data_IF_730201234678
#
_entry.id   IF_730201234678
#
_cell.length_a   1.000
_cell.length_b   1.000
_cell.length_c   1.000
_cell.angle_alpha   90.00
_cell.angle_beta   90.00
_cell.angle_gamma   90.00
#
_symmetry.space_group_name_H-M   'P 1'
#
loop_
_entity.id
_entity.type
_entity.pdbx_description
1 polymer ?
#
# COMPACT_ATOMS: atom_id res chain seq x y z
N UNK A 1 12.29 -38.37 -9.96
CA UNK A 1 11.29 -36.98 -10.80
C UNK A 1 10.66 -36.16 -9.88
N UNK A 2 11.16 -35.62 -9.43
CA UNK A 2 10.71 -35.05 -8.17
C UNK A 2 9.50 -33.63 -9.58
N UNK A 3 8.54 -33.94 -9.37
CA UNK A 3 7.87 -32.89 -9.98
C UNK A 3 7.03 -31.77 -9.01
N UNK A 4 7.89 -31.05 -8.57
CA UNK A 4 7.81 -29.32 -7.87
C UNK A 4 6.23 -29.37 -8.27
N UNK A 5 5.23 -29.23 -7.12
CA UNK A 5 3.70 -28.84 -7.33
C UNK A 5 3.95 -27.16 -7.84
N UNK A 6 3.21 -27.19 -9.26
CA UNK A 6 3.40 -25.63 -9.46
C UNK A 6 2.75 -24.88 -8.56
N UNK A 7 3.32 -23.61 -8.46
CA UNK A 7 2.18 -22.69 -7.17
C UNK A 7 0.88 -22.39 -8.04
N UNK A 8 0.04 -22.73 -7.01
CA UNK A 8 -1.43 -23.06 -7.45
C UNK A 8 -2.09 -20.88 -7.41
N UNK A 9 -0.88 -19.71 -6.85
CA UNK A 9 -1.70 -18.95 -6.80
C UNK A 9 -1.44 -17.85 -8.46
N UNK A 10 -2.37 -16.89 -8.40
CA UNK A 10 -2.20 -15.85 -9.71
C UNK A 10 -1.37 -15.36 -10.56
N UNK A 11 -1.16 -15.76 -11.97
CA UNK A 11 0.18 -15.74 -12.42
C UNK A 11 0.51 -13.76 -12.45
N UNK A 12 1.46 -13.71 -12.16
CA UNK A 12 1.58 -12.28 -12.23
C UNK A 12 2.10 -11.95 -13.57
N UNK A 13 0.97 -10.56 -13.64
CA UNK A 13 1.12 -9.91 -15.29
C UNK A 13 2.08 -8.80 -14.87
N UNK A 14 2.12 -7.82 -16.09
CA UNK A 14 3.19 -6.55 -15.79
C UNK A 14 1.91 -5.47 -16.79
N UNK A 15 2.12 -4.14 -15.96
CA UNK A 15 1.99 -2.77 -16.80
C UNK A 15 2.95 -2.31 -17.53
N UNK A 16 3.17 -2.16 -18.23
CA UNK A 16 3.97 -1.45 -19.49
C UNK A 16 3.97 0.01 -18.88
N UNK A 17 5.31 1.27 -18.50
CA UNK A 17 5.53 2.00 -17.88
C UNK A 17 6.86 2.20 -18.97
N UNK A 18 7.19 3.98 -19.29
CA UNK A 18 7.90 4.01 -19.76
C UNK A 18 9.50 4.02 -19.68
N UNK A 19 9.81 3.53 -18.49
CA UNK A 19 10.97 3.11 -18.29
C UNK A 19 11.25 1.79 -17.50
N UNK A 20 9.83 1.23 -17.79
CA UNK A 20 9.83 -0.01 -16.92
C UNK A 20 8.27 -0.86 -16.90
N UNK A 21 8.24 -2.07 -15.77
CA UNK A 21 6.83 -2.84 -15.96
C UNK A 21 6.87 -2.70 -14.58
N UNK A 22 5.59 -2.50 -13.97
CA UNK A 22 4.72 -2.75 -12.51
C UNK A 22 4.18 -4.25 -12.94
N UNK A 23 4.67 -5.11 -11.71
CA UNK A 23 4.04 -6.32 -11.77
C UNK A 23 2.95 -6.44 -11.05
N UNK A 24 1.73 -7.26 -11.31
CA UNK A 24 0.39 -6.65 -10.50
C UNK A 24 0.02 -8.65 -10.68
N UNK A 25 -0.98 -8.74 -9.77
CA UNK A 25 -2.11 -9.94 -10.15
C UNK A 25 -2.89 -9.98 -10.06
N UNK A 26 -4.25 -10.33 -11.29
CA UNK A 26 -5.61 -9.85 -11.22
C UNK A 26 -6.26 -11.18 -10.98
N UNK A 27 -7.39 -11.17 -10.60
CA UNK A 27 -8.43 -12.03 -9.98
C UNK A 27 -9.74 -11.61 -9.67
N UNK A 28 -10.53 -12.89 -9.32
CA UNK A 28 -12.11 -12.37 -9.66
C UNK A 28 -12.84 -11.79 -11.14
N UNK A 29 -14.04 -11.58 -10.93
CA UNK A 29 -14.33 -11.04 -12.16
C UNK A 29 -15.63 -9.59 -10.87
N UNK A 30 -16.08 -8.55 -11.72
CA UNK A 30 -16.52 -8.06 -11.05
C UNK A 30 -16.29 -6.32 -11.07
N UNK A 31 -16.63 -5.47 -9.55
CA UNK A 31 -15.80 -4.43 -9.84
C UNK A 31 -14.71 -4.25 -8.92
N UNK A 32 -13.55 -2.85 -9.81
CA UNK A 32 -12.21 -3.09 -9.55
C UNK A 32 -11.72 -2.95 -8.22
N UNK A 33 -10.97 -3.52 -7.56
CA UNK A 33 -10.48 -2.89 -6.53
C UNK A 33 -8.79 -3.57 -6.32
N UNK A 34 -8.14 -2.12 -6.55
CA UNK A 34 -6.84 -1.99 -6.76
C UNK A 34 -6.04 -2.22 -4.78
N UNK A 35 -5.45 -3.18 -4.96
CA UNK A 35 -4.50 -3.08 -3.72
C UNK A 35 -3.08 -2.55 -3.87
N UNK A 36 -2.57 -1.86 -3.30
CA UNK A 36 -1.15 -0.91 -3.32
C UNK A 36 -0.58 -1.48 -2.09
N UNK A 37 0.55 -1.91 -1.82
CA UNK A 37 1.30 -2.20 -0.77
C UNK A 37 2.24 -0.68 -0.04
N UNK A 38 2.61 -0.36 0.92
CA UNK A 38 3.58 0.35 1.02
C UNK A 38 4.82 0.43 1.03
N UNK A 39 5.81 1.15 1.20
CA UNK A 39 7.10 1.00 0.64
C UNK A 39 7.73 -0.01 1.42
N UNK A 40 8.91 -0.87 1.32
CA UNK A 40 9.49 -1.74 1.60
C UNK A 40 8.60 -2.91 1.89
N UNK A 41 7.20 -2.99 1.47
CA UNK A 41 6.83 -4.22 1.02
C UNK A 41 6.38 -4.76 -0.29
N UNK A 42 5.76 -6.04 0.15
CA UNK A 42 5.10 -6.78 -1.06
C UNK A 42 3.89 -6.80 -1.57
N UNK A 43 3.04 -6.53 -2.65
CA UNK A 43 2.03 -6.89 -2.74
C UNK A 43 0.94 -8.28 -2.06
N UNK A 44 1.91 -8.89 -1.63
CA UNK A 44 1.60 -10.19 -0.79
C UNK A 44 1.28 -9.36 0.60
N UNK A 45 1.85 -8.61 0.87
CA UNK A 45 0.97 -7.72 2.17
C UNK A 45 -0.69 -8.14 2.11
N UNK A 46 -1.52 -7.96 1.30
CA UNK A 46 -2.73 -8.44 1.12
C UNK A 46 -3.03 -9.37 0.88
N UNK A 47 -2.41 -10.28 1.10
CA UNK A 47 -2.80 -12.39 0.86
C UNK A 47 -3.66 -12.56 1.73
N UNK A 48 -4.08 -12.46 2.79
CA UNK A 48 -5.50 -12.23 3.91
C UNK A 48 -6.69 -11.69 3.22
N UNK A 49 -6.44 -10.11 2.52
CA UNK A 49 -7.62 -9.41 2.38
C UNK A 49 -7.92 -9.63 0.75
N UNK A 50 -6.40 -10.06 -0.06
CA UNK A 50 -7.27 -10.25 -1.43
C UNK A 50 -8.52 -11.33 -2.10
N UNK A 51 -8.15 -12.47 -1.59
CA UNK A 51 -8.99 -13.57 -1.36
C UNK A 51 -10.43 -13.39 -1.00
N UNK A 52 -10.42 -12.48 -0.10
CA UNK A 52 -11.38 -12.77 0.69
C UNK A 52 -12.80 -11.43 0.08
N UNK A 53 -11.83 -10.65 -0.41
CA UNK A 53 -12.89 -9.64 -1.73
C UNK A 53 -13.14 -10.29 -2.67
N UNK A 54 -12.00 -11.56 -3.43
CA UNK A 54 -12.34 -12.02 -4.61
C UNK A 54 -13.66 -13.46 -4.09
N UNK A 55 -13.78 -13.99 -3.13
CA UNK A 55 -14.89 -14.66 -2.58
C UNK A 55 -16.16 -13.77 -2.54
N UNK A 56 -15.88 -12.48 -2.38
CA UNK A 56 -17.32 -11.80 -2.47
C UNK A 56 -17.70 -11.25 -3.65
N UNK A 57 -16.80 -11.69 -4.77
CA UNK A 57 -17.27 -11.11 -6.20
C UNK A 57 -16.81 -9.94 -6.45
N UNK A 58 -15.89 -9.02 -6.00
CA UNK A 58 -14.89 -8.23 -6.30
C UNK A 58 -13.38 -8.93 -7.54
N UNK A 59 -13.43 -7.64 -8.39
CA UNK A 59 -11.88 -8.46 -9.53
C UNK A 59 -10.97 -7.61 -8.72
N UNK A 60 -9.94 -8.32 -8.11
CA UNK A 60 -8.88 -7.36 -7.42
C UNK A 60 -7.34 -7.85 -8.20
N UNK A 61 -7.12 -6.46 -8.42
CA UNK A 61 -5.62 -6.41 -8.33
C UNK A 61 -4.69 -6.12 -7.63
N UNK A 62 -3.68 -6.77 -7.29
CA UNK A 62 -2.90 -6.35 -6.09
C UNK A 62 -1.26 -6.21 -6.90
N UNK A 63 -0.69 -5.27 -6.37
CA UNK A 63 0.34 -4.55 -7.38
C UNK A 63 1.26 -4.42 -7.07
N UNK A 64 2.75 -4.60 -6.99
CA UNK A 64 4.23 -3.98 -6.28
C UNK A 64 4.57 -2.78 -6.89
N UNK A 65 4.74 -1.96 -5.65
CA UNK A 65 5.43 -0.67 -6.45
C UNK A 65 6.63 -1.06 -7.09
N UNK A 66 6.89 0.60 -7.94
CA UNK A 66 8.02 0.75 -8.65
C UNK A 66 9.77 0.15 -7.84
N UNK A 67 9.94 -0.80 -8.37
CA UNK A 67 11.19 -1.37 -7.71
C UNK A 67 11.08 -1.94 -6.39
N UNK A 68 9.98 -2.63 -6.38
CA UNK A 68 9.48 -3.44 -5.01
C UNK A 68 9.30 -5.07 -6.06
N UNK A 69 9.29 -6.35 -5.05
CA UNK A 69 8.37 -7.38 -5.47
C UNK A 69 8.72 -7.68 -6.69
N UNK A 70 8.24 -7.52 -8.17
CA UNK A 70 8.51 -8.47 -8.73
C UNK A 70 8.50 -6.92 -10.37
N UNK A 71 7.88 -5.91 -10.16
CA UNK A 71 8.71 -4.65 -10.38
C UNK A 71 9.74 -4.30 -11.24
N UNK A 72 10.50 -3.86 -12.11
CA UNK A 72 11.59 -3.08 -12.31
C UNK A 72 12.05 -2.24 -11.62
N UNK A 73 13.72 -2.05 -11.70
CA UNK A 73 13.86 -1.05 -10.81
C UNK A 73 15.13 -0.30 -11.76
N UNK A 74 13.93 -0.03 -13.36
CA UNK A 74 14.89 0.86 -13.91
C UNK A 74 14.04 1.87 -14.01
N UNK A 75 13.31 2.83 -13.01
CA UNK A 75 12.35 3.79 -12.89
C UNK A 75 13.77 5.22 -12.45
N UNK A 76 13.21 6.46 -12.59
CA UNK A 76 14.35 7.60 -12.30
C UNK A 76 13.52 8.25 -11.37
N UNK A 77 12.30 7.99 -11.05
CA UNK A 77 10.79 8.66 -10.27
C UNK A 77 10.56 7.26 -9.33
N UNK A 78 10.49 8.14 -8.08
CA UNK A 78 9.46 7.31 -6.86
C UNK A 78 8.69 7.88 -6.32
N UNK A 79 8.43 7.77 -4.63
CA UNK A 79 7.17 8.35 -3.80
C UNK A 79 6.12 8.99 -4.28
N UNK A 80 5.24 9.34 -3.98
CA UNK A 80 4.32 9.33 -4.10
C UNK A 80 2.96 9.52 -5.04
N UNK A 81 3.55 10.78 -5.88
CA UNK A 81 3.73 11.48 -7.01
C UNK A 81 3.63 10.20 -8.28
N UNK A 82 4.74 9.30 -8.14
CA UNK A 82 5.33 8.21 -8.96
C UNK A 82 4.50 7.42 -8.84
N UNK A 83 4.26 7.08 -7.40
CA UNK A 83 3.32 5.54 -7.17
C UNK A 83 1.85 5.91 -7.69
N UNK A 84 1.46 7.00 -7.62
CA UNK A 84 -0.09 7.96 -8.17
C UNK A 84 -0.47 7.80 -9.15
N UNK A 85 0.42 7.97 -10.39
CA UNK A 85 0.54 7.70 -11.65
C UNK A 85 0.85 6.12 -11.88
N UNK A 86 1.25 5.50 -11.27
CA UNK A 86 0.82 3.83 -11.52
C UNK A 86 -0.04 3.41 -10.65
N UNK A 87 -0.68 3.35 -10.42
CA UNK A 87 -2.09 3.11 -9.39
C UNK A 87 -2.92 3.66 -10.81
N UNK A 88 -2.80 4.99 -11.12
CA UNK A 88 -3.95 5.64 -12.45
C UNK A 88 -4.10 5.00 -13.83
N UNK A 89 -2.27 4.57 -14.23
CA UNK A 89 -2.15 3.84 -14.92
C UNK A 89 -2.94 2.49 -14.94
N UNK A 90 -2.27 1.40 -14.47
CA UNK A 90 -3.18 0.35 -13.72
C UNK A 90 -4.91 0.23 -13.89
N UNK A 91 -5.40 1.11 -13.18
CA UNK A 91 -6.88 1.44 -13.24
C UNK A 91 -7.31 1.83 -14.28
N UNK A 92 -7.02 2.61 -15.74
CA UNK A 92 -6.99 2.72 -17.20
C UNK A 92 -6.77 1.47 -17.23
N UNK A 93 -5.66 0.64 -17.43
CA UNK A 93 -5.77 -0.66 -18.14
C UNK A 93 -6.57 -1.79 -18.15
N UNK A 94 -7.22 -2.04 -16.62
CA UNK A 94 -7.97 -2.79 -16.46
C UNK A 94 -9.62 -1.97 -16.12
N UNK A 95 -9.71 -1.36 -16.32
CA UNK A 95 -11.27 -0.38 -16.31
C UNK A 95 -11.62 0.49 -15.32
N UNK A 96 -12.19 1.52 -15.32
CA UNK A 96 -12.92 2.65 -14.33
C UNK A 96 -14.63 2.27 -14.49
N UNK A 97 -14.68 2.50 -13.14
CA UNK A 97 -13.99 2.90 -12.09
C UNK A 97 -13.75 2.23 -11.08
N UNK A 98 -12.69 2.68 -10.51
CA UNK A 98 -12.46 1.37 -9.62
C UNK A 98 -12.21 2.02 -8.00
N UNK A 99 -12.21 1.10 -7.19
CA UNK A 99 -11.53 1.48 -5.34
C UNK A 99 -10.09 1.34 -5.47
N UNK A 100 -9.56 1.70 -4.83
CA UNK A 100 -8.28 1.88 -4.13
C UNK A 100 -7.73 1.34 -2.84
N UNK A 101 -7.20 0.54 -2.29
CA UNK A 101 -6.76 0.36 -1.34
C UNK A 101 -5.43 0.26 -1.18
N UNK A 102 -5.27 1.22 -0.34
CA UNK A 102 -3.87 1.76 -0.20
C UNK A 102 -3.16 1.76 1.31
N UNK A 103 -1.61 1.37 1.26
CA UNK A 103 -0.97 1.20 2.52
C UNK A 103 -0.22 2.36 2.49
N UNK A 104 0.24 2.65 3.56
CA UNK A 104 1.02 3.80 3.86
C UNK A 104 1.43 4.75 3.32
N UNK A 105 2.71 5.11 2.42
CA UNK A 105 2.51 5.99 0.91
C UNK A 105 1.59 5.49 -0.03
N UNK A 106 1.17 4.61 -0.22
CA UNK A 106 0.29 3.67 -1.39
C UNK A 106 -1.32 5.08 -0.84
N UNK A 107 -1.22 4.42 0.28
CA UNK A 107 -2.14 5.67 1.10
C UNK A 107 -2.71 6.97 0.16
N UNK A 108 -1.15 7.82 0.44
CA UNK A 108 -0.79 9.28 0.27
C UNK A 108 -1.01 9.00 -1.55
N UNK A 109 -0.54 8.12 -2.25
CA UNK A 109 -0.51 7.90 -3.47
C UNK A 109 -2.34 7.75 -3.90
N UNK A 110 -2.98 6.94 -3.24
CA UNK A 110 -4.28 7.10 -3.71
C UNK A 110 -5.08 8.11 -3.09
N UNK A 111 -4.73 9.02 -2.44
CA UNK A 111 -5.49 10.83 -2.59
C UNK A 111 -5.18 11.81 -3.80
N UNK A 112 -3.99 10.98 -3.81
CA UNK A 112 -3.81 12.17 -5.78
C UNK A 112 -4.60 11.73 -6.60
N UNK A 113 -4.53 10.26 -6.71
CA UNK A 113 -5.48 9.59 -7.76
C UNK A 113 -7.18 10.41 -7.57
N UNK A 114 -7.09 10.22 -6.52
CA UNK A 114 -8.74 10.31 -6.28
C UNK A 114 -9.20 11.60 -6.45
N UNK A 115 -8.24 13.12 -6.01
CA UNK A 115 -8.19 14.19 -6.44
C UNK A 115 -8.03 14.92 -7.75
N UNK A 116 -7.19 14.01 -8.84
CA UNK A 116 -6.57 14.35 -9.82
C UNK A 116 -7.86 13.81 -11.06
N UNK A 117 -8.22 12.26 -10.50
CA UNK A 117 -9.07 11.45 -11.51
C UNK A 117 -10.30 11.30 -10.57
N UNK A 118 -11.11 11.74 -10.41
CA UNK A 118 -12.24 11.65 -9.23
C UNK A 118 -13.44 10.98 -9.80
N UNK A 119 -13.41 10.70 -11.49
CA UNK A 119 -14.44 9.44 -12.28
C UNK A 119 -13.88 8.31 -12.37
N UNK A 120 -12.51 8.33 -11.94
CA UNK A 120 -11.83 6.79 -12.27
C UNK A 120 -11.94 5.79 -10.96
N UNK A 121 -11.96 6.77 -9.93
CA UNK A 121 -12.38 6.47 -8.32
C UNK A 121 -13.45 6.10 -7.65
N UNK A 122 -14.07 5.19 -7.57
CA UNK A 122 -15.25 4.76 -6.82
C UNK A 122 -15.10 4.98 -5.20
N UNK A 123 -14.21 4.66 -4.72
CA UNK A 123 -14.29 4.66 -3.41
C UNK A 123 -12.29 4.73 -2.59
N UNK A 124 -12.29 4.87 -1.77
CA UNK A 124 -11.10 5.03 -1.48
C UNK A 124 -10.50 3.86 -0.06
N UNK A 125 -9.83 3.45 0.06
CA UNK A 125 -9.40 3.32 1.07
C UNK A 125 -8.09 3.22 1.57
N UNK A 126 -7.79 3.72 3.20
CA UNK A 126 -6.66 4.46 3.69
C UNK A 126 -6.10 3.61 4.76
N UNK A 127 -4.91 3.06 4.80
CA UNK A 127 -4.60 1.96 5.53
C UNK A 127 -3.04 2.14 6.25
N UNK A 128 -3.26 2.46 8.00
CA UNK A 128 -2.11 2.94 8.13
C UNK A 128 -1.89 4.08 7.12
N UNK A 129 -2.48 5.32 6.96
CA UNK A 129 -1.70 6.40 5.64
C UNK A 129 -0.87 7.28 6.08
N UNK A 130 -0.08 7.58 5.19
CA UNK A 130 0.51 8.86 5.33
C UNK A 130 0.20 9.70 4.21
N UNK A 131 -0.42 10.80 4.54
CA UNK A 131 -0.94 11.79 3.58
C UNK A 131 -0.44 13.14 3.47
N UNK A 132 0.29 13.42 4.73
CA UNK A 132 1.05 14.37 5.10
C UNK A 132 2.45 14.17 5.92
N UNK A 133 3.22 14.81 5.37
CA UNK A 133 4.99 14.79 6.05
C UNK A 133 5.17 14.89 7.17
N UNK A 134 5.95 13.75 7.73
CA UNK A 134 6.05 14.00 10.03
C UNK A 134 6.87 14.84 10.20
N UNK A 135 6.49 15.68 11.28
CA UNK A 135 7.62 17.00 11.61
C UNK A 135 8.95 16.23 11.90
N UNK A 136 9.95 16.47 11.53
CA UNK A 136 11.20 16.29 11.21
C UNK A 136 12.27 17.27 11.28
N UNK A 137 13.12 17.45 12.25
CA UNK A 137 14.92 18.23 11.85
C UNK A 137 15.31 18.07 10.82
N UNK A 138 16.49 19.12 9.97
CA UNK A 138 16.82 18.18 9.45
C UNK A 138 18.09 17.54 9.81
N UNK A 139 18.56 17.11 10.58
CA UNK A 139 19.43 16.07 11.34
C UNK A 139 18.96 15.11 11.08
N UNK A 140 17.51 14.95 11.41
CA UNK A 140 16.52 13.67 11.61
C UNK A 140 16.60 12.98 10.38
N UNK A 141 15.93 14.11 9.42
CA UNK A 141 16.08 13.66 8.02
C UNK A 141 17.60 13.07 7.07
N UNK A 142 18.46 13.67 7.14
CA UNK A 142 19.58 13.40 7.35
C UNK A 142 20.43 12.54 7.56
N UNK A 143 19.80 11.71 8.70
CA UNK A 143 20.20 10.49 9.51
C UNK A 143 19.15 9.34 9.22
N UNK A 144 18.21 9.74 8.49
CA UNK A 144 17.18 8.78 7.78
C UNK A 144 17.69 8.37 6.76
N UNK A 145 18.16 9.16 5.79
CA UNK A 145 18.16 9.09 4.32
C UNK A 145 20.05 8.89 4.29
N UNK A 146 20.80 8.60 5.74
CA UNK A 146 21.89 7.79 5.85
C UNK A 146 22.03 6.35 5.99
N UNK A 147 20.72 6.04 6.75
CA UNK A 147 20.57 5.37 7.22
C UNK A 147 19.69 3.76 6.34
N UNK A 148 18.82 4.96 5.19
CA UNK A 148 18.55 4.80 4.14
C UNK A 148 19.50 3.83 2.57
N UNK A 149 20.64 4.44 2.87
CA UNK A 149 21.72 4.36 1.70
C UNK A 149 21.67 2.86 1.53
N UNK A 150 21.95 2.45 0.09
CA UNK A 150 21.94 1.25 -0.92
C UNK A 150 22.22 0.57 -0.87
N UNK A 151 23.92 0.07 0.15
CA UNK A 151 24.53 -0.46 0.85
C UNK A 151 23.87 -1.56 2.08
N UNK A 152 23.32 -0.55 2.84
CA UNK A 152 22.78 -1.86 3.75
C UNK A 152 21.41 -1.51 4.28
N UNK A 153 20.23 -0.54 3.37
CA UNK A 153 18.81 -0.61 3.45
C UNK A 153 18.28 -1.87 3.88
N UNK A 154 18.68 -2.75 3.13
CA UNK A 154 18.00 -4.19 3.01
C UNK A 154 18.17 -4.64 4.89
N UNK A 155 19.62 -4.55 5.14
CA UNK A 155 19.43 -5.11 6.97
C UNK A 155 18.79 -4.18 7.64
N UNK A 156 18.69 -2.52 7.43
CA UNK A 156 17.80 -1.84 8.00
C UNK A 156 16.19 -2.17 8.40
N UNK A 157 16.07 -2.49 7.28
CA UNK A 157 14.40 -2.46 6.51
C UNK A 157 14.15 -3.94 7.56
N UNK A 158 14.81 -4.40 7.46
CA UNK A 158 15.16 -6.39 8.25
C UNK A 158 14.85 -5.84 9.56
N UNK A 159 15.66 -5.34 10.20
CA UNK A 159 15.54 -4.73 11.55
C UNK A 159 14.27 -4.17 12.06
N UNK A 160 13.70 -2.95 10.85
CA UNK A 160 12.75 -2.46 11.55
C UNK A 160 11.47 -3.02 10.92
N UNK A 161 11.17 -3.46 9.71
CA UNK A 161 9.94 -4.32 9.66
C UNK A 161 9.17 -5.10 10.68
N UNK A 162 10.16 -5.72 11.54
CA UNK A 162 9.60 -6.22 13.38
C UNK A 162 8.88 -5.27 13.62
N UNK A 163 9.00 -3.99 13.77
CA UNK A 163 8.84 -2.83 14.80
C UNK A 163 7.28 -2.49 14.65
N UNK A 164 7.26 -2.29 12.72
CA UNK A 164 6.17 -2.32 12.02
C UNK A 164 4.90 -3.28 12.67
N UNK A 165 4.88 -4.40 13.16
CA UNK A 165 3.62 -4.88 13.36
C UNK A 165 3.72 -5.17 14.65
N UNK A 166 4.39 -4.12 15.70
CA UNK A 166 3.58 -4.05 17.02
C UNK A 166 2.20 -4.72 17.24
N UNK A 167 1.89 -5.01 18.52
CA UNK A 167 0.40 -6.48 19.10
C UNK A 167 0.61 -7.71 18.07
N UNK A 168 -0.35 -7.83 17.26
CA UNK A 168 -0.49 -9.38 16.90
C UNK A 168 0.13 -9.50 15.75
N UNK A 169 0.78 -10.27 15.96
CA UNK A 169 1.77 -10.71 13.98
C UNK A 169 0.94 -11.82 13.60
N UNK A 170 0.93 -11.52 12.05
CA UNK A 170 0.60 -12.01 11.26
C UNK A 170 0.44 -13.56 11.73
N UNK A 171 0.00 -14.75 11.48
CA UNK A 171 0.58 -16.09 11.43
C UNK A 171 1.56 -16.64 10.80
N UNK A 172 1.87 -16.11 9.77
CA UNK A 172 3.06 -15.85 8.37
C UNK A 172 3.90 -14.66 8.66
N UNK A 173 4.26 -14.38 10.17
CA UNK A 173 4.85 -13.45 9.77
C UNK A 173 6.80 -13.56 9.46
N UNK A 174 7.16 -14.74 9.57
CA UNK A 174 8.40 -14.95 9.10
C UNK A 174 8.83 -14.90 8.33
N UNK A 175 7.98 -16.20 7.30
CA UNK A 175 7.74 -16.74 5.99
C UNK A 175 8.01 -15.22 5.52
N UNK A 176 7.00 -14.16 5.66
CA UNK A 176 6.52 -12.79 5.12
C UNK A 176 7.72 -11.94 5.20
N UNK A 177 8.39 -11.90 6.22
CA UNK A 177 9.55 -11.34 6.62
C UNK A 177 11.08 -11.54 6.02
N UNK A 178 11.22 -12.94 5.24
CA UNK A 178 11.58 -13.26 4.75
C UNK A 178 12.17 -13.21 3.18
N UNK A 179 10.61 -13.22 3.05
CA UNK A 179 10.19 -12.88 1.23
C UNK A 179 10.84 -11.50 1.08
N UNK A 180 9.89 -10.45 1.89
CA UNK A 180 10.23 -8.87 2.17
C UNK A 180 12.04 -9.21 1.52
N UNK A 181 12.69 -9.43 2.44
CA UNK A 181 14.09 -9.37 2.68
C UNK A 181 14.85 -9.79 1.83
N UNK A 182 14.11 -11.01 1.45
CA UNK A 182 15.21 -11.56 -0.12
C UNK A 182 14.99 -10.94 -1.37
N UNK A 183 13.70 -10.22 -1.30
CA UNK A 183 13.17 -9.33 -2.61
C UNK A 183 14.09 -8.30 -2.28
N UNK A 184 14.00 -7.39 -0.97
CA UNK A 184 15.26 -6.39 -1.30
C UNK A 184 16.87 -6.62 -0.99
N UNK A 185 17.16 -8.07 -1.39
CA UNK A 185 18.82 -7.74 -1.58
C UNK A 185 18.86 -8.71 -2.81
N UNK A 186 18.17 -8.47 -3.76
CA UNK A 186 18.11 -8.57 -5.36
C UNK A 186 19.12 -7.40 -5.41
N UNK A 187 19.76 -7.87 -6.37
CA UNK A 187 21.00 -6.44 -7.23
C UNK A 187 19.57 -6.15 -7.80
N UNK A 188 19.91 -4.26 -7.45
CA UNK A 188 19.67 -3.15 -8.27
C UNK A 188 18.01 -2.68 -7.05
N UNK A 189 17.44 -3.65 -6.23
CA UNK A 189 16.37 -3.69 -6.03
C UNK A 189 16.62 -2.14 -4.29
N UNK A 190 17.78 -2.86 -3.68
CA UNK A 190 17.98 -2.38 -2.26
C UNK A 190 18.24 -0.71 -2.83
N UNK A 191 19.22 -0.47 -4.03
CA UNK A 191 19.08 0.99 -4.62
C UNK A 191 17.64 1.44 -4.76
N UNK A 192 16.82 0.61 -5.64
CA UNK A 192 15.48 1.35 -5.85
C UNK A 192 14.44 1.79 -4.68
N UNK A 193 14.77 1.23 -3.61
CA UNK A 193 14.54 1.51 -2.09
C UNK A 193 14.33 2.49 -1.49
N UNK A 194 16.20 2.41 -1.69
CA UNK A 194 16.77 3.68 -1.22
C UNK A 194 16.11 5.24 -1.89
N UNK A 195 16.12 5.17 -3.15
CA UNK A 195 15.60 5.83 -3.90
C UNK A 195 13.64 6.16 -3.30
N UNK A 196 13.10 5.30 -3.17
CA UNK A 196 11.76 5.37 -2.94
C UNK A 196 11.98 6.14 -1.29
N UNK A 197 12.82 5.45 -0.69
CA UNK A 197 12.91 6.37 0.73
C UNK A 197 13.29 8.24 0.57
N UNK A 198 14.08 8.15 -0.51
CA UNK A 198 14.53 9.71 -0.36
C UNK A 198 14.07 10.22 -1.00
N UNK A 199 12.82 9.75 -2.55
CA UNK A 199 11.95 10.72 -3.28
C UNK A 199 10.66 11.04 -2.34
N UNK A 200 10.08 10.08 -1.43
CA UNK A 200 8.97 10.02 -1.10
C UNK A 200 9.13 11.37 -0.12
N UNK A 201 8.18 12.08 -0.58
CA UNK A 201 7.02 13.28 -0.25
C UNK A 201 5.44 13.74 -0.08
N UNK A 202 5.14 13.32 1.02
CA UNK A 202 3.74 13.28 1.29
C UNK A 202 3.24 14.89 1.11
N UNK A 203 3.62 15.88 0.99
CA UNK A 203 3.53 17.16 0.68
C UNK A 203 2.20 17.28 -0.46
N UNK A 204 2.29 16.90 -1.52
CA UNK A 204 1.06 16.28 -2.92
C UNK A 204 -0.09 15.61 -2.21
N UNK A 205 -0.06 14.93 -1.63
CA UNK A 205 -0.91 14.22 -1.05
C UNK A 205 -2.00 15.07 -0.55
N UNK A 206 -0.95 15.58 0.65
CA UNK A 206 -1.93 16.68 1.51
C UNK A 206 -2.42 17.69 0.79
N UNK A 207 -1.77 18.24 0.08
CA UNK A 207 -2.61 19.37 -0.80
C UNK A 207 -3.74 18.46 -1.97
N UNK A 208 -3.67 17.47 -2.11
CA UNK A 208 -4.77 16.77 -2.71
C UNK A 208 -6.03 16.52 -2.05
N UNK A 209 -5.69 16.49 -0.54
CA UNK A 209 -7.61 16.32 0.41
C UNK A 209 -8.37 16.88 -0.24
N UNK A 210 -8.52 18.22 -0.25
CA UNK A 210 -9.74 19.32 -0.80
C UNK A 210 -10.21 18.89 -2.00
N UNK A 211 -9.45 18.00 -2.75
CA UNK A 211 -10.17 17.73 -4.17
C UNK A 211 -10.73 16.33 -4.02
N UNK A 212 -10.27 15.63 -3.31
CA UNK A 212 -10.94 14.23 -2.80
C UNK A 212 -13.00 14.32 -2.50
N UNK A 213 -13.70 13.22 -3.82
CA UNK A 213 -14.48 13.43 -3.74
C UNK A 213 -15.36 11.77 -3.33
N UNK A 214 -14.70 10.85 -3.69
CA UNK A 214 -14.81 9.91 -3.47
C UNK A 214 -15.29 9.64 -2.15
N UNK A 215 -15.80 8.18 -1.74
CA UNK A 215 -16.25 7.35 -0.65
C UNK A 215 -15.31 7.49 0.06
N UNK A 216 -14.89 7.50 1.78
CA UNK A 216 -13.47 7.34 1.67
C UNK A 216 -13.86 7.03 3.18
N UNK A 217 -12.70 5.44 3.24
CA UNK A 217 -12.53 4.72 5.05
C UNK A 217 -11.26 4.52 5.13
N UNK A 218 -10.77 5.16 6.51
CA UNK A 218 -9.53 5.39 7.10
C UNK A 218 -9.59 3.63 8.22
N UNK A 219 -8.60 2.82 7.70
CA UNK A 219 -8.01 1.80 8.97
C UNK A 219 -6.95 2.39 9.64
N UNK A 220 -6.84 2.04 10.60
CA UNK A 220 -5.43 2.57 11.54
C UNK A 220 -5.06 1.20 12.43
N UNK A 221 -3.93 0.66 12.72
CA UNK A 221 -3.49 0.00 13.67
C UNK A 221 -3.53 0.89 15.01
N UNK A 222 -3.80 0.32 16.19
CA UNK A 222 -3.70 1.01 17.37
C UNK A 222 -2.62 1.23 17.86
N UNK A 223 -1.44 0.34 17.46
CA UNK A 223 -0.52 0.24 17.82
C UNK A 223 0.80 0.61 16.91
N UNK A 224 0.39 1.35 15.94
CA UNK A 224 1.16 1.69 14.91
C UNK A 224 2.38 2.77 15.45
N UNK A 225 3.39 2.06 15.39
CA UNK A 225 4.54 3.11 15.80
C UNK A 225 5.01 4.26 14.87
N UNK A 226 4.81 4.05 13.75
CA UNK A 226 5.28 5.13 12.56
C UNK A 226 4.54 6.74 13.00
N UNK A 227 3.73 6.45 13.84
CA UNK A 227 2.52 7.66 15.03
C UNK A 227 2.23 7.90 16.16
N UNK A 228 2.94 9.21 16.65
CA UNK A 228 2.75 9.26 17.95
C UNK A 228 1.67 8.97 19.25
N UNK A 229 0.12 9.30 17.89
CA UNK A 229 -1.27 8.71 18.15
C UNK A 229 -1.92 8.60 16.96
N UNK A 230 -1.77 6.93 16.63
CA UNK A 230 -2.18 6.53 15.52
C UNK A 230 -4.01 7.29 15.50
N UNK A 231 -4.21 6.98 16.71
CA UNK A 231 -6.36 7.11 16.96
C UNK A 231 -6.22 8.53 16.61
N UNK A 232 -5.42 9.76 16.63
CA UNK A 232 -5.86 10.97 16.85
C UNK A 232 -5.10 11.27 15.08
N UNK A 233 -4.15 10.67 14.86
CA UNK A 233 -4.45 10.73 13.26
C UNK A 233 -4.91 10.20 12.13
N UNK A 234 -6.36 8.80 12.63
CA UNK A 234 -6.91 8.60 12.27
C UNK A 234 -8.48 9.44 12.23
N UNK A 235 -8.47 9.91 12.89
CA UNK A 235 -9.56 11.13 13.47
C UNK A 235 -9.52 12.16 12.43
N UNK A 236 -8.34 12.38 12.80
CA UNK A 236 -8.16 14.14 11.83
C UNK A 236 -8.03 13.71 10.45
N UNK A 237 -8.00 12.42 9.68
CA UNK A 237 -7.93 12.46 8.62
C UNK A 237 -9.51 11.93 8.12
N UNK A 238 -10.42 11.22 8.95
CA UNK A 238 -11.64 11.31 9.07
C UNK A 238 -12.03 12.26 8.69
N UNK A 239 -12.11 13.35 9.80
CA UNK A 239 -12.62 14.84 9.90
C UNK A 239 -12.21 15.68 8.31
N UNK A 240 -11.02 15.23 7.72
CA UNK A 240 -10.67 16.45 6.58
C UNK A 240 -11.37 15.51 5.41
N UNK A 241 -11.76 14.22 5.29
CA UNK A 241 -12.01 13.49 4.32
C UNK A 241 -13.40 13.47 4.36
N UNK A 242 -14.21 13.27 5.32
CA UNK A 242 -15.87 13.21 5.75
C UNK A 242 -15.54 11.32 6.28
N UNK A 243 -14.97 10.83 6.12
CA UNK A 243 -14.20 9.38 6.29
C UNK A 243 -14.68 8.60 7.25
N UNK A 244 -15.36 7.39 7.06
CA UNK A 244 -15.33 7.01 8.01
C UNK A 244 -13.81 5.94 8.51
N UNK A 245 -14.09 5.81 9.94
CA UNK A 245 -12.98 5.23 10.66
C UNK A 245 -12.73 4.26 11.44
N UNK A 246 -12.22 3.59 11.09
CA UNK A 246 -11.87 1.89 12.06
C UNK A 246 -10.79 2.06 12.98
N UNK A 247 -10.56 1.99 14.25
CA UNK A 247 -9.28 1.65 14.72
C UNK A 247 -9.23 0.36 14.78
N UNK A 248 -8.36 -0.33 14.58
CA UNK A 248 -7.89 -1.93 14.25
C UNK A 248 -7.08 -2.01 15.69
N UNK A 249 -7.48 -2.78 16.59
CA UNK A 249 -7.06 -3.10 17.95
C UNK A 249 -5.54 -4.62 17.66
N UNK A 250 -4.99 -4.18 18.65
CA UNK A 250 -3.90 -4.87 18.76
C UNK A 250 -3.07 -5.29 17.22
N UNK A 251 -2.95 -4.09 16.78
CA UNK A 251 -2.62 -4.37 15.60
C UNK A 251 -1.37 -2.92 15.06
N UNK A 252 -0.33 -2.89 14.19
CA UNK A 252 0.65 -1.69 13.90
C UNK A 252 0.23 -1.03 12.62
N UNK A 253 1.25 -0.96 11.70
CA UNK A 253 1.20 -0.50 10.60
C UNK A 253 0.68 -1.43 9.60
N UNK A 254 0.31 -2.72 9.58
CA UNK A 254 -0.35 -3.71 8.64
C UNK A 254 -1.41 -4.38 9.29
N UNK A 255 -2.74 -3.43 9.43
CA UNK A 255 -3.60 -4.25 10.15
C UNK A 255 -4.32 -5.44 9.26
N UNK A 256 -4.53 -5.10 7.81
CA UNK A 256 -4.70 -6.20 6.89
C UNK A 256 -4.10 -7.41 6.34
N UNK A 257 -2.68 -7.72 7.38
CA UNK A 257 -2.11 -8.92 7.68
C UNK A 257 -2.43 -9.26 9.03
N UNK A 258 -2.31 -8.42 10.11
CA UNK A 258 -2.30 -8.78 11.36
C UNK A 258 -3.46 -8.82 11.98
N UNK A 259 -4.61 -8.28 11.77
CA UNK A 259 -5.99 -8.57 11.79
C UNK A 259 -7.25 -8.61 10.96
N UNK A 260 -6.92 -9.54 10.04
CA UNK A 260 -7.25 -9.83 8.59
C UNK A 260 -8.38 -9.82 8.72
N UNK A 261 -9.21 -10.46 9.53
CA UNK A 261 -11.01 -10.79 10.03
C UNK A 261 -11.12 -9.19 10.01
N UNK A 262 -11.06 -8.59 10.41
CA UNK A 262 -11.47 -7.27 11.18
C UNK A 262 -11.55 -6.42 9.81
N UNK A 263 -9.99 -6.03 9.53
CA UNK A 263 -9.86 -5.27 8.28
C UNK A 263 -10.70 -5.89 7.52
N UNK A 264 -10.88 -7.53 6.72
CA UNK A 264 -11.49 -7.55 5.59
C UNK A 264 -13.05 -7.07 5.98
N UNK A 265 -13.84 -7.35 6.90
CA UNK A 265 -15.14 -7.05 7.33
C UNK A 265 -15.19 -5.65 7.40
N UNK A 266 -14.02 -4.71 7.80
CA UNK A 266 -14.37 -2.91 7.09
C UNK A 266 -14.40 -2.90 6.08
N UNK A 267 -13.32 -3.69 5.02
CA UNK A 267 -13.43 -3.41 3.87
C UNK A 267 -14.49 -3.71 3.18
N UNK A 268 -15.25 -4.58 3.44
CA UNK A 268 -16.27 -5.15 2.11
C UNK A 268 -17.63 -4.25 2.51
N UNK A 269 -17.64 -4.44 3.64
CA UNK A 269 -18.93 -3.53 4.61
C UNK A 269 -18.65 -1.72 4.06
N UNK A 270 -17.82 -1.21 3.75
CA UNK A 270 -17.42 0.19 2.93
C UNK A 270 -17.42 -0.22 1.85
N UNK A 271 -17.12 -1.08 0.56
CA UNK A 271 -17.87 -1.39 -0.54
C UNK A 271 -18.89 -2.25 -0.81
N UNK A 272 -19.76 -2.24 -0.05
CA UNK A 272 -21.18 -2.35 0.06
C UNK A 272 -22.15 -1.04 0.15
N UNK A 273 -21.81 -0.19 1.24
CA UNK A 273 -22.12 0.85 1.00
C UNK A 273 -21.69 1.82 0.17
N UNK A 274 -20.40 2.10 -0.22
CA UNK A 274 -19.92 2.62 -1.20
C UNK A 274 -20.55 2.61 -2.91
N UNK A 275 -20.46 1.27 -3.17
CA UNK A 275 -21.00 0.91 -4.77
C UNK A 275 -22.38 0.86 -4.44
N UNK A 276 -23.14 1.00 -3.49
CA UNK A 276 -24.72 0.91 -3.75
C UNK A 276 -25.19 2.44 -3.70
N UNK A 277 -24.33 3.32 -4.13
CA UNK A 277 -24.46 4.63 -3.48
C UNK A 277 -24.60 5.62 -4.94
N UNK A 278 -23.08 4.41 -5.94
CA UNK A 278 -22.92 5.04 -7.00
C UNK A 278 -24.29 4.72 -8.04
#
# INVERSE_FOLDING_TARGET
>A
MNTNPASTGPATRHLDRPEGKIAYELQGDGPLVVLVPGMGELRSSYRFLAPALVQAGYRVASTDLRGHGDSDTTFSSYGDVATASDIHALIRELGTPAVIVGNSLAAGAGVIVAAEHPDDVSGLVLVGPFVRNPKASGFMLALFRAMMAPLWVARVWKAYLPTLNAGRKPVDFDDHLAAVFASLRRPAYGKAFSQTTRQTDHAPAEAALPGVSAPTLVIMGTEDPDFPDPAAEARWMGDTLQAEVVLVEDAGHYPQAQQPEVTSQAVLGFLQSALHRA
#
